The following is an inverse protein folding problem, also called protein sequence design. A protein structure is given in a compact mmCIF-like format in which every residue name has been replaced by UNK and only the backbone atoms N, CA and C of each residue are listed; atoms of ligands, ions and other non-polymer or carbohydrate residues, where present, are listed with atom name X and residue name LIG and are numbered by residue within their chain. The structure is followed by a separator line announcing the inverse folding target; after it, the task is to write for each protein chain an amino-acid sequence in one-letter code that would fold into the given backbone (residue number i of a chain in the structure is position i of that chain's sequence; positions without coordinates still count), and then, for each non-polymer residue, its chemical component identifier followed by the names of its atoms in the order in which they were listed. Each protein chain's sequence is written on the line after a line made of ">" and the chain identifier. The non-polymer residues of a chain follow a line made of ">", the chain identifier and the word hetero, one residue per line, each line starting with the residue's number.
data_IF_207726708897
#
_entry.id   IF_207726708897
#
_cell.length_a   1.000
_cell.length_b   1.000
_cell.length_c   1.000
_cell.angle_alpha   90.00
_cell.angle_beta   90.00
_cell.angle_gamma   90.00
#
_symmetry.space_group_name_H-M   'P 1'
#
loop_
_entity.id
_entity.type
_entity.pdbx_description
1 polymer ?
#
# COMPACT_ATOMS: atom_id res chain seq x y z
N UNK A 1 2.99 40.70 4.70
CA UNK A 1 3.00 39.11 4.19
C UNK A 1 1.35 38.41 4.24
N UNK A 2 0.11 38.17 3.48
CA UNK A 2 -0.72 37.91 3.59
C UNK A 2 -0.13 35.85 4.18
N UNK A 3 -0.75 35.69 5.04
CA UNK A 3 -0.30 34.10 5.46
C UNK A 3 -1.33 33.29 4.50
N UNK A 4 -0.87 32.85 4.04
CA UNK A 4 -1.51 31.42 3.19
C UNK A 4 -2.44 30.70 3.99
N UNK A 5 -3.69 30.66 3.86
CA UNK A 5 -4.42 29.63 4.57
C UNK A 5 -4.10 28.11 4.20
N UNK A 6 -3.55 27.56 5.10
CA UNK A 6 -3.29 25.52 4.39
C UNK A 6 -4.33 25.35 4.56
N UNK A 7 -4.62 24.44 3.10
CA UNK A 7 -6.04 24.03 2.49
C UNK A 7 -6.28 22.96 3.81
N UNK A 8 -7.22 22.62 4.64
CA UNK A 8 -7.41 21.62 4.90
C UNK A 8 -8.38 20.12 4.28
N UNK A 9 -7.86 19.66 3.99
CA UNK A 9 -8.61 18.28 2.88
C UNK A 9 -9.56 17.35 4.06
N UNK A 10 -10.52 16.96 3.53
CA UNK A 10 -12.05 16.05 4.00
C UNK A 10 -11.54 14.88 3.25
N UNK A 11 -12.26 13.83 4.18
CA UNK A 11 -12.43 12.52 3.39
C UNK A 11 -13.25 12.60 2.35
N UNK A 12 -13.93 13.66 1.56
CA UNK A 12 -14.46 13.42 0.74
C UNK A 12 -13.22 14.14 -0.57
N UNK A 13 -12.84 14.84 0.02
CA UNK A 13 -11.54 15.81 -1.35
C UNK A 13 -10.21 13.99 -1.86
N UNK A 14 -10.15 13.61 -0.73
CA UNK A 14 -9.73 12.04 -1.22
C UNK A 14 -10.48 11.01 -1.72
N UNK A 15 -11.38 10.67 -1.78
CA UNK A 15 -12.34 9.89 -2.14
C UNK A 15 -12.69 10.41 -3.66
N UNK A 16 -12.96 11.89 -4.15
CA UNK A 16 -12.79 12.36 -5.32
C UNK A 16 -11.46 12.18 -6.28
N UNK A 17 -10.47 11.39 -5.61
CA UNK A 17 -9.65 11.29 -6.41
C UNK A 17 -9.30 10.77 -7.51
N UNK A 18 -8.76 10.42 -8.77
CA UNK A 18 -8.68 9.52 -10.12
C UNK A 18 -8.81 8.90 -10.31
N UNK A 19 -9.01 7.63 -10.33
CA UNK A 19 -8.61 6.33 -10.56
C UNK A 19 -6.96 6.27 -10.88
N UNK A 20 -6.71 5.23 -9.90
CA UNK A 20 -4.87 5.00 -10.29
C UNK A 20 -4.80 5.95 -9.36
N UNK A 21 -4.49 7.18 -8.96
CA UNK A 21 -3.93 7.94 -7.46
C UNK A 21 -4.16 7.68 -6.14
N UNK A 22 -2.76 7.61 -5.88
CA UNK A 22 -2.57 6.82 -4.12
C UNK A 22 -2.05 8.32 -3.20
N UNK A 23 -3.37 8.48 -2.68
CA UNK A 23 -2.78 9.22 -1.26
C UNK A 23 -3.20 8.96 -0.31
N UNK A 24 -2.25 9.50 0.40
CA UNK A 24 -3.00 8.85 2.24
C UNK A 24 -3.78 10.53 2.60
N UNK A 25 -4.74 10.87 3.27
CA UNK A 25 -5.51 12.02 3.92
C UNK A 25 -4.48 11.60 5.87
N UNK A 26 -4.02 12.57 6.25
CA UNK A 26 -3.05 12.36 7.63
C UNK A 26 -3.41 14.24 7.55
N UNK A 27 -3.78 15.01 8.96
CA UNK A 27 -4.49 15.86 9.52
C UNK A 27 -4.77 16.99 8.98
N UNK A 28 -5.78 16.02 8.08
CA UNK A 28 -6.46 17.15 6.89
C UNK A 28 -5.43 18.14 5.61
N UNK A 29 -4.30 16.84 5.71
CA UNK A 29 -3.17 16.89 3.86
C UNK A 29 -3.31 15.62 3.41
N UNK A 30 -3.09 15.97 2.07
CA UNK A 30 -3.32 14.93 1.09
C UNK A 30 -1.52 14.70 1.28
N UNK A 31 -0.97 13.54 1.14
CA UNK A 31 0.08 12.94 0.74
C UNK A 31 0.21 12.06 -0.06
N UNK A 32 0.54 12.35 -1.40
CA UNK A 32 0.67 11.26 -2.77
C UNK A 32 1.60 10.66 -2.71
N UNK A 33 1.51 8.99 -3.22
CA UNK A 33 2.39 8.23 -2.32
C UNK A 33 2.85 7.82 -4.36
N UNK A 34 3.82 7.75 -3.83
CA UNK A 34 5.17 7.76 -4.83
C UNK A 34 5.20 5.73 -5.62
N UNK A 35 4.95 5.58 -6.67
CA UNK A 35 5.17 3.83 -6.64
C UNK A 35 6.38 3.38 -6.05
N UNK A 36 6.25 2.05 -5.30
CA UNK A 36 7.46 1.41 -4.78
C UNK A 36 8.48 1.31 -5.11
N UNK A 37 9.36 0.95 -5.27
CA UNK A 37 10.87 0.31 -5.92
C UNK A 37 10.52 -0.94 -6.09
N UNK A 38 11.66 -1.77 -6.63
CA UNK A 38 11.66 -3.17 -6.39
C UNK A 38 12.16 -3.63 -5.08
N UNK A 39 12.96 -2.90 -4.58
CA UNK A 39 13.68 -3.26 -3.48
C UNK A 39 12.43 -2.60 -2.06
N UNK A 40 12.25 -1.95 -1.88
CA UNK A 40 10.86 -1.63 -1.05
C UNK A 40 9.68 -2.96 -1.44
N UNK A 41 9.48 -3.67 -2.56
CA UNK A 41 8.66 -4.57 -3.00
C UNK A 41 9.01 -5.84 -2.67
N UNK A 42 10.55 -6.21 -2.19
CA UNK A 42 11.25 -7.31 -1.89
C UNK A 42 11.30 -7.11 -0.59
N UNK A 43 11.42 -5.75 -0.18
CA UNK A 43 11.71 -6.16 1.64
C UNK A 43 9.98 -6.52 2.04
N UNK A 44 8.92 -5.80 1.67
CA UNK A 44 7.64 -6.03 1.71
C UNK A 44 7.04 -7.42 1.33
N UNK A 45 7.42 -8.32 0.82
CA UNK A 45 7.32 -9.47 0.67
C UNK A 45 7.65 -10.52 1.43
N UNK A 46 8.94 -10.18 1.78
CA UNK A 46 9.95 -10.99 2.39
C UNK A 46 9.20 -10.81 4.02
N UNK A 47 8.76 -9.82 4.71
CA UNK A 47 8.43 -9.76 5.60
C UNK A 47 6.69 -10.15 5.93
N UNK A 48 5.93 -10.09 4.75
CA UNK A 48 4.72 -10.90 4.54
C UNK A 48 5.32 -12.15 4.79
N UNK A 49 6.13 -13.17 3.74
CA UNK A 49 6.08 -14.40 3.73
C UNK A 49 6.72 -15.01 5.40
N UNK A 50 7.39 -14.17 6.14
CA UNK A 50 7.77 -14.48 7.74
C UNK A 50 6.21 -14.16 8.33
N UNK A 51 5.47 -13.57 8.37
CA UNK A 51 4.66 -13.30 9.01
C UNK A 51 3.75 -14.56 8.91
N UNK A 52 3.30 -14.90 7.63
CA UNK A 52 2.66 -16.01 6.98
C UNK A 52 3.33 -17.66 7.26
N UNK A 53 2.59 -17.78 8.09
CA UNK A 53 3.73 -19.41 9.52
C UNK A 53 3.74 -20.76 8.20
N UNK A 54 4.83 -21.36 8.76
CA UNK A 54 5.21 -22.02 7.45
C UNK A 54 4.49 -23.46 7.17
N UNK A 55 3.31 -23.44 7.39
CA UNK A 55 2.56 -24.29 7.38
C UNK A 55 1.22 -24.09 6.35
N UNK A 56 1.25 -22.88 6.04
CA UNK A 56 0.51 -22.70 4.64
C UNK A 56 1.02 -22.92 3.23
N UNK A 57 2.51 -22.48 3.44
CA UNK A 57 3.51 -22.51 2.38
C UNK A 57 3.60 -23.58 1.50
N UNK A 58 4.07 -24.35 2.65
CA UNK A 58 4.93 -25.98 1.95
C UNK A 58 3.46 -26.46 1.29
N UNK A 59 2.18 -26.47 2.32
CA UNK A 59 0.66 -27.15 1.55
C UNK A 59 0.63 -26.50 0.33
N UNK A 60 0.67 -25.52 0.07
CA UNK A 60 -0.15 -24.63 -1.18
C UNK A 60 1.10 -24.96 -2.18
N UNK A 61 2.18 -25.37 -1.74
CA UNK A 61 3.51 -25.14 -3.34
C UNK A 61 3.49 -26.69 -3.56
N UNK A 62 3.31 -27.65 -2.54
CA UNK A 62 2.99 -29.29 -2.71
C UNK A 62 2.00 -29.59 -3.52
N UNK A 63 0.85 -28.80 -3.22
CA UNK A 63 -0.67 -29.29 -3.64
C UNK A 63 -0.74 -28.72 -5.28
N UNK A 64 0.33 -27.86 -5.64
CA UNK A 64 0.30 -26.99 -7.08
C UNK A 64 1.05 -28.22 -8.10
N UNK A 65 2.40 -28.80 -7.43
CA UNK A 65 2.99 -29.94 -8.11
C UNK A 65 2.12 -31.15 -8.27
N UNK A 66 1.38 -31.75 -6.92
CA UNK A 66 0.25 -32.88 -7.40
C UNK A 66 -0.77 -32.77 -8.52
N UNK A 67 -1.17 -31.44 -9.09
CA UNK A 67 -2.07 -31.24 -9.84
C UNK A 67 -1.78 -31.05 -11.53
N UNK A 68 -0.54 -31.55 -11.74
CA UNK A 68 -0.32 -31.12 -13.03
C UNK A 68 0.07 -32.47 -13.59
#
# INVERSE_FOLDING_TARGET
>A
MPLLEEKVYTIDDIYALPEGERAELIDGHIYYTAPPNRTHQTGLLRLFLLQVNERTIIRSFLNTEQQV
#
